data_IF_193436339825
#
_entry.id   IF_193436339825
#
_cell.length_a   1.000
_cell.length_b   1.000
_cell.length_c   1.000
_cell.angle_alpha   90.00
_cell.angle_beta   90.00
_cell.angle_gamma   90.00
#
_symmetry.space_group_name_H-M   'P 1'
#
loop_
_entity.id
_entity.type
_entity.pdbx_description
1 polymer ?
#
# COMPACT_ATOMS: atom_id res chain seq x y z
N UNK A 1 -24.22 -22.16 5.08
CA UNK A 1 -23.12 -20.76 4.47
C UNK A 1 -24.01 -20.39 3.18
N UNK A 2 -24.93 -21.08 2.62
CA UNK A 2 -25.71 -20.76 1.08
C UNK A 2 -26.65 -19.58 1.49
N UNK A 3 -27.10 -19.65 2.67
CA UNK A 3 -27.86 -18.82 2.94
C UNK A 3 -27.39 -16.98 3.13
N UNK A 4 -25.90 -16.99 3.46
CA UNK A 4 -25.16 -16.14 3.47
C UNK A 4 -24.83 -15.81 2.31
N UNK A 5 -24.72 -16.52 1.29
CA UNK A 5 -23.81 -16.35 0.13
C UNK A 5 -24.88 -15.48 -1.11
N UNK A 6 -26.42 -16.80 -0.70
CA UNK A 6 -27.73 -16.18 -1.25
C UNK A 6 -27.70 -14.23 -1.03
N UNK A 7 -28.01 -13.71 0.42
CA UNK A 7 -28.02 -12.57 0.74
C UNK A 7 -26.99 -11.59 0.76
N UNK A 8 -25.72 -12.46 0.07
CA UNK A 8 -24.09 -11.30 0.37
C UNK A 8 -24.02 -10.20 -0.68
N UNK A 9 -24.71 -9.46 -1.23
CA UNK A 9 -25.11 -7.91 -1.69
C UNK A 9 -25.66 -6.99 -0.58
N UNK A 10 -26.77 -7.72 -0.15
CA UNK A 10 -27.32 -6.95 1.41
C UNK A 10 -26.63 -6.55 2.52
N UNK A 11 -25.77 -8.31 2.43
CA UNK A 11 -24.90 -7.39 3.81
C UNK A 11 -23.66 -7.19 3.74
N UNK A 12 -23.62 -6.48 1.75
CA UNK A 12 -22.52 -6.07 1.92
C UNK A 12 -22.73 -4.45 2.02
N UNK A 13 -23.83 -4.10 1.30
CA UNK A 13 -24.87 -2.72 1.55
C UNK A 13 -24.62 -2.16 2.60
N UNK A 14 -25.10 -2.82 3.42
CA UNK A 14 -25.45 -2.85 5.04
C UNK A 14 -24.03 -2.56 5.71
N UNK A 15 -23.27 -3.15 5.68
CA UNK A 15 -21.62 -3.03 6.35
C UNK A 15 -21.10 -1.75 5.99
N UNK A 16 -21.17 -1.44 4.30
CA UNK A 16 -20.81 -0.37 3.55
C UNK A 16 -21.54 0.87 4.31
N UNK A 17 -22.63 1.15 4.56
CA UNK A 17 -23.54 2.18 4.97
C UNK A 17 -23.46 2.34 6.02
N UNK A 18 -23.21 0.91 7.22
CA UNK A 18 -23.25 1.06 8.82
C UNK A 18 -21.53 2.30 8.94
N UNK A 19 -20.52 1.70 7.92
CA UNK A 19 -19.31 1.92 8.32
C UNK A 19 -19.61 3.46 7.66
N UNK A 20 -20.03 4.03 7.13
CA UNK A 20 -20.36 5.51 6.14
C UNK A 20 -21.03 5.97 7.12
N UNK A 21 -21.89 6.07 8.16
CA UNK A 21 -22.77 6.57 9.16
C UNK A 21 -21.77 6.72 10.22
N UNK A 22 -20.77 5.42 10.57
CA UNK A 22 -19.65 5.99 11.72
C UNK A 22 -19.13 6.98 11.41
N UNK A 23 -18.38 6.96 10.07
CA UNK A 23 -17.03 8.32 9.86
C UNK A 23 -18.26 9.25 10.02
N UNK A 24 -19.15 9.60 9.03
CA UNK A 24 -20.06 10.71 9.38
C UNK A 24 -20.05 11.24 11.04
N UNK A 25 -20.65 10.34 11.73
CA UNK A 25 -21.09 10.40 13.18
C UNK A 25 -19.54 11.42 13.56
N UNK A 26 -18.78 11.48 13.30
CA UNK A 26 -17.87 12.25 13.91
C UNK A 26 -17.68 14.10 13.80
N UNK A 27 -18.22 14.40 12.67
CA UNK A 27 -19.19 15.62 12.42
C UNK A 27 -20.09 16.11 13.29
N UNK A 28 -20.73 15.00 13.95
CA UNK A 28 -22.09 15.53 15.26
C UNK A 28 -21.32 15.14 16.43
N UNK A 29 -21.42 16.73 17.40
CA UNK A 29 -20.92 16.75 18.37
C UNK A 29 -21.76 15.20 19.17
N UNK A 30 -20.87 14.76 20.34
CA UNK A 30 -21.02 13.35 21.00
C UNK A 30 -20.90 12.11 20.56
N UNK A 31 -21.46 11.97 19.01
CA UNK A 31 -21.27 10.42 18.04
C UNK A 31 -19.65 10.12 18.09
N UNK A 32 -18.71 11.17 18.32
CA UNK A 32 -17.11 10.61 17.82
C UNK A 32 -16.45 9.30 18.61
N UNK A 33 -17.48 8.70 19.57
CA UNK A 33 -16.94 7.32 19.96
C UNK A 33 -17.40 6.16 19.04
N UNK A 34 -18.47 6.37 18.04
CA UNK A 34 -18.75 5.42 17.04
C UNK A 34 -17.34 5.44 16.03
N UNK A 35 -17.02 6.40 15.40
CA UNK A 35 -16.07 6.95 14.23
C UNK A 35 -14.35 6.24 15.14
N UNK A 36 -14.54 6.01 16.56
CA UNK A 36 -12.73 5.73 16.90
C UNK A 36 -13.06 4.59 16.95
N UNK A 37 -14.30 4.03 16.77
CA UNK A 37 -13.94 1.79 16.54
C UNK A 37 -14.00 1.38 15.10
N UNK A 38 -13.97 2.38 13.81
CA UNK A 38 -13.54 2.11 12.37
C UNK A 38 -12.65 3.08 12.30
N UNK A 39 -11.64 1.66 12.71
CA UNK A 39 -10.01 2.09 12.48
C UNK A 39 -9.80 1.25 10.58
N UNK A 40 -8.55 1.77 9.89
CA UNK A 40 -7.72 0.89 9.30
C UNK A 40 -8.10 -0.78 9.04
N UNK A 41 -6.96 -1.09 10.08
CA UNK A 41 -7.21 -2.66 10.69
C UNK A 41 -8.69 -2.99 10.84
N UNK A 42 -9.42 -2.49 11.49
CA UNK A 42 -11.04 -3.04 11.50
C UNK A 42 -11.64 -3.11 10.57
N UNK A 43 -11.87 -2.37 9.25
CA UNK A 43 -12.40 -2.15 8.07
C UNK A 43 -12.07 -3.26 7.33
N UNK A 44 -10.34 -3.41 7.24
CA UNK A 44 -9.88 -4.75 6.45
C UNK A 44 -10.21 -5.71 6.99
N UNK A 45 -10.72 -5.65 8.25
CA UNK A 45 -10.69 -7.28 9.31
C UNK A 45 -11.87 -7.64 8.77
N UNK A 46 -12.91 -6.95 8.35
CA UNK A 46 -14.22 -6.77 7.99
C UNK A 46 -14.50 -7.00 7.09
N UNK A 47 -13.83 -6.28 5.99
CA UNK A 47 -13.52 -6.65 4.57
C UNK A 47 -13.00 -8.45 4.13
N UNK A 48 -12.14 -8.66 4.97
CA UNK A 48 -11.56 -9.97 4.79
C UNK A 48 -12.86 -11.11 5.52
N UNK A 49 -13.26 -10.66 6.34
CA UNK A 49 -14.36 -11.49 7.12
C UNK A 49 -15.34 -11.52 6.46
N UNK A 50 -16.08 -10.47 5.67
CA UNK A 50 -17.17 -10.74 4.59
C UNK A 50 -16.70 -11.67 3.04
N UNK A 51 -15.42 -11.61 2.82
CA UNK A 51 -14.95 -11.90 1.81
C UNK A 51 -15.00 -13.88 1.76
N UNK A 52 -14.15 -13.72 3.44
CA UNK A 52 -14.32 -15.63 3.23
C UNK A 52 -15.45 -16.15 3.84
N UNK A 53 -16.38 -15.07 4.53
CA UNK A 53 -17.77 -15.91 5.00
C UNK A 53 -18.92 -15.97 3.89
N UNK A 54 -19.08 -14.94 2.81
CA UNK A 54 -20.54 -14.58 2.26
C UNK A 54 -19.37 -14.67 0.36
N UNK A 55 -18.71 -14.58 0.12
CA UNK A 55 -18.22 -14.63 -1.01
C UNK A 55 -17.76 -13.03 -1.60
N UNK A 56 -17.29 -12.62 -2.85
CA UNK A 56 -17.36 -11.46 -3.38
C UNK A 56 -18.53 -11.17 -4.42
N UNK A 57 -19.65 -10.50 -3.68
CA UNK A 57 -20.87 -10.38 -4.61
C UNK A 57 -19.96 -9.22 -5.90
N UNK A 58 -19.32 -8.55 -5.82
CA UNK A 58 -18.98 -7.53 -6.67
C UNK A 58 -17.29 -6.87 -6.66
N UNK A 59 -16.99 -8.03 -7.18
CA UNK A 59 -15.34 -8.12 -7.11
C UNK A 59 -14.85 -7.13 -8.27
N UNK A 60 -15.08 -6.71 -9.19
CA UNK A 60 -14.83 -5.36 -10.22
C UNK A 60 -15.43 -4.32 -9.32
N UNK A 61 -16.41 -3.90 -9.13
CA UNK A 61 -16.50 -3.15 -8.33
C UNK A 61 -15.40 -2.71 -6.85
N UNK A 62 -15.36 -3.90 -6.34
CA UNK A 62 -14.32 -3.47 -5.60
C UNK A 62 -12.84 -3.64 -5.82
N UNK A 63 -12.77 -3.91 -6.57
CA UNK A 63 -11.07 -3.31 -7.44
C UNK A 63 -11.06 -2.43 -7.94
N UNK A 64 -12.02 -1.65 -8.79
CA UNK A 64 -12.03 -0.20 -9.05
C UNK A 64 -11.95 0.70 -8.19
N UNK A 65 -12.99 0.26 -7.62
CA UNK A 65 -13.18 1.46 -6.21
C UNK A 65 -12.29 1.61 -4.63
N UNK A 66 -11.58 0.57 -5.02
CA UNK A 66 -10.44 0.10 -3.74
C UNK A 66 -9.09 1.36 -4.48
N UNK A 67 -9.00 0.90 -5.78
CA UNK A 67 -7.74 1.83 -6.77
C UNK A 67 -8.01 3.23 -6.27
N UNK A 68 -9.48 3.58 -7.32
CA UNK A 68 -9.98 5.13 -7.02
C UNK A 68 -9.59 5.85 -5.79
N UNK A 69 -10.05 5.53 -5.02
CA UNK A 69 -10.34 5.96 -3.61
C UNK A 69 -9.13 6.00 -2.43
N UNK A 70 -8.53 4.87 -2.92
CA UNK A 70 -7.28 5.01 -2.38
C UNK A 70 -5.89 6.10 -2.90
N UNK A 71 -5.99 6.36 -4.42
CA UNK A 71 -5.49 7.67 -5.48
C UNK A 71 -6.08 8.76 -4.61
N UNK A 72 -7.12 8.85 -4.86
CA UNK A 72 -7.67 10.04 -4.03
C UNK A 72 -7.85 10.40 -2.89
N UNK A 73 -7.57 9.50 -1.99
CA UNK A 73 -7.75 9.30 -0.17
C UNK A 73 -6.24 10.22 -0.14
N UNK A 74 -4.70 8.99 -0.83
CA UNK A 74 -3.17 10.14 -0.93
C UNK A 74 -3.66 10.74 -1.58
N UNK A 75 -4.04 11.67 -2.49
CA UNK A 75 -3.61 13.01 -3.18
C UNK A 75 -4.51 14.02 -2.04
N UNK A 76 -5.55 13.28 -1.19
CA UNK A 76 -5.95 14.51 -0.56
C UNK A 76 -5.49 14.86 0.85
N UNK A 77 -4.31 13.62 1.16
CA UNK A 77 -3.40 13.88 2.54
C UNK A 77 -2.33 14.61 2.13
N UNK A 78 -2.02 15.09 1.31
CA UNK A 78 -1.00 15.85 0.71
C UNK A 78 -1.78 17.11 1.15
N UNK A 79 -3.16 17.74 1.14
CA UNK A 79 -3.03 18.91 1.63
C UNK A 79 -3.46 18.92 2.97
N UNK A 80 -2.50 18.03 4.19
CA UNK A 80 -1.95 17.97 5.53
C UNK A 80 -1.33 17.77 5.91
N UNK A 81 0.01 18.05 4.71
CA UNK A 81 1.39 17.74 4.70
C UNK A 81 2.33 19.04 4.47
N UNK A 82 3.06 19.24 4.83
CA UNK A 82 3.94 20.60 4.46
C UNK A 82 5.38 19.94 3.72
N UNK A 83 5.74 20.67 2.87
CA UNK A 83 6.79 20.35 1.70
C UNK A 83 8.25 20.23 2.61
N UNK A 84 8.38 21.08 3.43
CA UNK A 84 9.80 20.78 4.14
C UNK A 84 9.74 19.33 4.79
N UNK A 85 8.70 19.28 5.98
CA UNK A 85 8.74 18.59 6.41
C UNK A 85 9.06 17.16 5.40
N UNK A 86 7.92 16.88 4.44
CA UNK A 86 8.14 16.14 3.24
C UNK A 86 9.08 15.79 2.89
N UNK A 87 10.11 16.78 2.58
CA UNK A 87 11.24 16.87 2.10
C UNK A 87 12.35 16.10 2.53
N UNK A 88 12.19 16.25 4.19
CA UNK A 88 13.33 15.81 5.41
C UNK A 88 13.00 14.77 5.22
N UNK A 89 11.65 13.84 5.56
CA UNK A 89 11.51 12.38 5.34
C UNK A 89 11.82 11.64 4.18
N UNK A 90 11.52 11.72 3.09
CA UNK A 90 12.05 11.81 1.68
C UNK A 90 13.35 11.53 1.45
N UNK A 91 14.44 12.43 1.88
CA UNK A 91 15.83 12.53 2.49
C UNK A 91 16.66 11.12 2.98
N UNK A 92 16.14 11.17 4.04
CA UNK A 92 16.44 9.83 5.03
C UNK A 92 16.35 8.91 4.57
N UNK A 93 15.01 8.43 3.87
CA UNK A 93 14.65 7.20 3.66
C UNK A 93 15.22 7.04 1.87
N UNK A 94 15.93 7.87 1.09
CA UNK A 94 16.31 8.03 -0.63
C UNK A 94 17.48 7.03 -0.08
N UNK A 95 18.51 7.06 0.48
CA UNK A 95 19.48 6.31 0.35
C UNK A 95 19.66 4.93 0.62
N UNK A 96 18.67 4.75 1.48
CA UNK A 96 17.97 3.44 2.02
C UNK A 96 17.12 2.90 0.84
N UNK A 97 16.48 3.96 0.12
CA UNK A 97 15.77 3.11 -1.09
C UNK A 97 16.68 2.96 -2.23
N UNK A 98 17.43 3.37 -2.44
CA UNK A 98 18.29 2.97 -3.73
C UNK A 98 18.95 1.77 -3.22
N UNK A 99 19.54 1.59 -2.26
CA UNK A 99 20.33 0.23 -1.67
C UNK A 99 18.91 -0.74 -1.64
N UNK A 100 18.27 -0.71 -1.03
CA UNK A 100 17.48 -1.56 -0.66
C UNK A 100 16.43 -1.88 -1.79
N UNK A 101 16.35 -0.99 -2.75
CA UNK A 101 15.77 -1.81 -4.71
C UNK A 101 16.64 -2.44 -5.38
N UNK A 102 17.89 -2.80 -5.37
CA UNK A 102 19.34 -2.89 -6.15
C UNK A 102 19.59 -4.72 -5.52
N UNK A 103 18.99 -4.20 -4.05
CA UNK A 103 19.71 -5.27 -3.57
C UNK A 103 18.27 -6.20 -2.98
N UNK A 104 17.54 -6.00 -3.25
CA UNK A 104 15.88 -7.13 -3.31
C UNK A 104 16.14 -7.44 -4.53
N UNK A 105 16.32 -6.64 -5.60
CA UNK A 105 16.11 -7.31 -7.16
C UNK A 105 17.17 -8.46 -7.20
N UNK A 106 18.14 -8.02 -6.65
CA UNK A 106 19.94 -9.21 -7.09
C UNK A 106 19.49 -9.94 -5.93
N UNK A 107 19.19 -10.15 -4.73
CA UNK A 107 18.68 -11.03 -3.76
C UNK A 107 17.29 -12.34 -4.01
N UNK A 108 16.42 -11.29 -4.92
CA UNK A 108 15.28 -12.10 -5.13
C UNK A 108 15.16 -12.72 -6.40
N UNK A 109 15.99 -12.33 -7.49
CA UNK A 109 16.47 -13.40 -8.49
C UNK A 109 17.60 -14.27 -8.01
N UNK A 110 18.53 -14.37 -7.24
CA UNK A 110 19.34 -15.07 -6.82
C UNK A 110 18.61 -16.10 -5.97
N UNK A 111 17.55 -16.10 -4.60
CA UNK A 111 16.99 -16.76 -4.54
C UNK A 111 15.15 -17.40 -5.29
N UNK A 112 14.48 -16.30 -6.22
CA UNK A 112 13.93 -17.13 -6.76
C UNK A 112 14.38 -18.40 -7.74
N UNK A 113 15.21 -17.37 -8.81
CA UNK A 113 15.85 -18.43 -9.87
C UNK A 113 16.95 -19.59 -9.12
N UNK A 114 17.86 -19.24 -8.67
CA UNK A 114 19.06 -20.47 -8.15
C UNK A 114 18.49 -20.95 -7.27
N UNK A 115 17.78 -20.97 -6.12
CA UNK A 115 17.24 -21.45 -5.10
C UNK A 115 16.06 -22.03 -5.15
N UNK A 116 15.09 -21.48 -5.65
CA UNK A 116 14.13 -21.78 -5.29
C UNK A 116 13.45 -22.26 -7.16
N UNK A 117 14.33 -22.11 -8.03
CA UNK A 117 14.30 -22.72 -9.53
C UNK A 117 12.47 -22.35 -9.92
N UNK A 118 12.14 -20.91 -9.57
CA UNK A 118 11.18 -20.39 -9.54
C UNK A 118 11.50 -20.01 -11.76
N UNK A 119 10.34 -19.89 -12.36
CA UNK A 119 10.24 -18.98 -13.41
C UNK A 119 11.18 -17.39 -13.22
N UNK A 120 11.84 -17.33 -14.56
CA UNK A 120 12.60 -16.13 -14.52
C UNK A 120 11.37 -14.69 -14.33
N UNK A 121 10.43 -14.89 -14.97
CA UNK A 121 9.37 -13.68 -15.12
C UNK A 121 9.00 -13.34 -13.95
N UNK A 122 8.53 -14.91 -13.37
CA UNK A 122 7.36 -14.35 -12.22
C UNK A 122 8.53 -14.62 -10.76
N UNK A 123 9.94 -14.64 -11.22
CA UNK A 123 10.86 -14.24 -10.25
C UNK A 123 10.95 -13.16 -9.81
N UNK A 124 11.26 -12.32 -10.96
CA UNK A 124 12.00 -11.06 -11.43
C UNK A 124 10.34 -10.07 -11.20
N UNK A 125 9.66 -10.08 -11.25
CA UNK A 125 8.11 -9.51 -11.00
C UNK A 125 7.93 -9.56 -9.25
N UNK A 126 8.26 -10.99 -8.52
CA UNK A 126 7.70 -10.76 -7.14
C UNK A 126 9.35 -9.72 -6.45
N UNK A 127 10.33 -9.77 -7.31
CA UNK A 127 11.31 -9.19 -6.75
C UNK A 127 10.64 -8.07 -6.74
N UNK A 128 10.24 -7.68 -8.08
CA UNK A 128 10.49 -5.68 -8.53
C UNK A 128 9.11 -5.37 -7.56
N UNK A 129 8.31 -6.26 -7.29
CA UNK A 129 6.94 -5.71 -6.35
C UNK A 129 7.56 -5.37 -4.78
N UNK A 130 8.24 -6.30 -4.09
CA UNK A 130 8.99 -6.46 -2.98
C UNK A 130 9.84 -4.69 -3.11
N UNK A 131 10.76 -4.66 -4.28
CA UNK A 131 11.68 -4.09 -4.25
C UNK A 131 10.86 -2.36 -3.87
N UNK A 132 9.70 -2.55 -4.84
CA UNK A 132 8.87 -0.82 -4.80
C UNK A 132 7.77 -0.71 -4.17
N UNK A 133 7.21 -1.07 -4.46
CA UNK A 133 5.62 -0.74 -4.51
C UNK A 133 4.21 -1.64 -4.74
N UNK A 134 4.84 -2.84 -4.88
CA UNK A 134 3.91 -3.64 -4.85
C UNK A 134 3.48 -4.31 -6.19
N UNK A 135 2.24 -3.88 -6.30
CA UNK A 135 1.42 -4.17 -7.96
C UNK A 135 1.74 -3.24 -8.78
N UNK A 136 1.65 -1.95 -8.31
CA UNK A 136 2.23 -0.72 -9.08
C UNK A 136 3.13 -1.05 -9.95
N UNK A 137 4.34 -1.23 -9.06
CA UNK A 137 5.36 -2.56 -10.25
C UNK A 137 5.36 -3.62 -10.46
N UNK A 138 4.98 -4.13 -10.05
CA UNK A 138 4.36 -5.06 -11.36
C UNK A 138 3.89 -5.29 -12.64
N UNK A 139 2.72 -4.01 -12.21
CA UNK A 139 1.60 -3.71 -13.22
C UNK A 139 2.68 -2.98 -14.38
N UNK A 140 4.00 -1.64 -14.20
CA UNK A 140 4.92 -1.29 -15.37
C UNK A 140 5.65 -2.30 -15.85
N UNK A 141 6.18 -3.41 -14.62
CA UNK A 141 7.42 -3.73 -15.43
C UNK A 141 6.95 -5.16 -15.88
N UNK A 142 5.63 -5.93 -15.94
CA UNK A 142 5.17 -7.05 -16.54
C UNK A 142 4.78 -6.69 -17.95
N UNK A 143 4.42 -5.47 -18.46
CA UNK A 143 4.11 -5.73 -19.97
C UNK A 143 5.80 -5.05 -20.63
N UNK A 144 6.78 -4.73 -19.90
CA UNK A 144 8.15 -3.97 -20.21
C UNK A 144 8.79 -5.63 -20.48
N UNK A 145 8.72 -6.59 -19.69
CA UNK A 145 9.00 -7.88 -19.47
C UNK A 145 8.43 -8.69 -20.82
N UNK A 146 6.98 -8.57 -20.92
CA UNK A 146 6.43 -9.42 -22.02
C UNK A 146 5.95 -10.37 -21.13
N UNK A 147 6.12 -10.47 -19.65
CA UNK A 147 5.23 -11.39 -19.09
C UNK A 147 4.07 -12.30 -19.18
N UNK A 148 3.93 -13.03 -18.85
CA UNK A 148 2.50 -14.36 -19.00
C UNK A 148 1.47 -13.63 -17.89
N UNK A 149 0.63 -13.48 -18.40
CA UNK A 149 -0.68 -12.89 -17.08
C UNK A 149 -0.93 -13.83 -16.19
N UNK A 150 -0.68 -15.18 -16.41
CA UNK A 150 -0.22 -16.16 -15.32
C UNK A 150 0.85 -15.75 -14.50
N UNK A 151 1.91 -15.24 -14.60
CA UNK A 151 2.74 -15.08 -14.05
C UNK A 151 2.96 -13.82 -13.23
N UNK A 152 2.06 -12.82 -14.39
CA UNK A 152 2.37 -11.35 -13.30
C UNK A 152 0.76 -11.51 -12.44
N UNK A 153 -0.35 -12.59 -12.60
CA UNK A 153 -1.66 -12.69 -11.60
C UNK A 153 -0.83 -13.77 -10.04
N UNK A 154 0.54 -14.26 -10.04
CA UNK A 154 1.26 -15.20 -9.51
C UNK A 154 1.73 -14.17 -8.77
N UNK A 155 2.61 -13.22 -9.20
CA UNK A 155 3.50 -12.26 -8.46
C UNK A 155 2.44 -11.21 -7.56
N UNK A 156 1.67 -11.09 -8.34
CA UNK A 156 0.36 -10.06 -7.94
C UNK A 156 -0.08 -10.66 -6.66
N UNK A 157 -0.75 -11.60 -6.55
CA UNK A 157 -1.35 -12.65 -5.75
C UNK A 157 -0.11 -12.92 -4.32
N UNK A 158 0.85 -12.82 -4.39
CA UNK A 158 2.30 -13.33 -3.82
C UNK A 158 2.22 -12.07 -3.00
N UNK A 159 2.38 -10.82 -3.26
CA UNK A 159 2.37 -9.92 -3.12
C UNK A 159 1.02 -9.04 -1.81
N UNK A 160 0.07 -9.54 -2.76
CA UNK A 160 -1.03 -9.07 -1.70
C UNK A 160 -1.49 -9.76 -0.76
N UNK A 161 -1.30 -11.14 -0.53
CA UNK A 161 -0.64 -11.93 0.95
C UNK A 161 -0.23 -11.36 1.74
N UNK A 162 0.87 -10.91 0.89
CA UNK A 162 2.35 -10.74 2.07
C UNK A 162 1.64 -9.10 2.87
N UNK A 163 1.51 -8.01 2.01
CA UNK A 163 0.84 -6.91 2.41
C UNK A 163 -0.06 -7.32 3.50
N UNK A 164 -1.26 -8.23 3.09
CA UNK A 164 -2.47 -8.02 4.12
C UNK A 164 -1.91 -8.99 5.72
N UNK A 165 -1.22 -9.69 5.54
CA UNK A 165 -0.63 -9.81 6.78
C UNK A 165 0.58 -8.83 7.62
N UNK A 166 1.08 -8.47 6.40
CA UNK A 166 1.74 -7.03 7.30
C UNK A 166 1.54 -5.61 7.48
N UNK A 167 -0.08 -5.38 7.41
CA UNK A 167 -0.89 -4.66 7.57
C UNK A 167 -0.98 -4.60 9.15
N UNK A 168 -1.64 -5.85 9.62
CA UNK A 168 -1.45 -6.26 11.29
C UNK A 168 -0.31 -6.75 11.56
N UNK A 169 0.80 -7.19 11.42
CA UNK A 169 1.86 -7.72 12.06
C UNK A 169 2.77 -6.56 12.33
N UNK A 170 2.82 -5.62 11.51
CA UNK A 170 3.72 -4.44 11.46
C UNK A 170 3.38 -3.58 12.65
N UNK A 171 2.37 -2.70 12.76
CA UNK A 171 1.90 -2.36 14.15
C UNK A 171 2.09 -2.73 15.64
N UNK A 172 2.13 -4.15 15.38
CA UNK A 172 2.18 -5.06 17.04
C UNK A 172 3.66 -4.91 16.90
N UNK A 173 4.35 -5.26 15.77
CA UNK A 173 6.10 -5.45 15.74
C UNK A 173 6.68 -3.94 16.31
N UNK A 174 5.94 -3.12 15.26
CA UNK A 174 6.56 -1.69 15.63
C UNK A 174 6.31 -1.25 17.57
N UNK A 175 5.11 -1.73 17.97
CA UNK A 175 5.02 -1.15 19.56
C UNK A 175 5.87 -2.27 20.44
N UNK A 176 6.61 -3.64 19.93
CA UNK A 176 7.14 -3.98 20.61
C UNK A 176 8.46 -4.12 20.67
N UNK A 177 8.96 -3.19 19.29
CA UNK A 177 10.38 -2.85 19.54
C UNK A 177 10.46 -1.05 20.06
N UNK A 178 9.12 -1.01 20.62
CA UNK A 178 9.29 0.78 20.72
C UNK A 178 9.87 1.47 20.23
N UNK A 179 9.04 1.60 18.79
CA UNK A 179 9.75 2.46 17.41
C UNK A 179 8.80 3.24 17.83
N UNK A 180 9.05 4.78 17.61
CA UNK A 180 8.04 6.25 17.43
C UNK A 180 7.40 6.01 16.55
N UNK A 181 6.98 6.67 15.85
CA UNK A 181 6.21 7.34 14.98
C UNK A 181 6.93 7.67 13.60
N UNK A 182 8.44 7.84 13.67
CA UNK A 182 8.96 8.83 12.87
C UNK A 182 9.90 7.14 12.29
N UNK A 183 10.44 6.59 13.01
CA UNK A 183 10.74 5.23 13.30
C UNK A 183 10.05 4.43 12.67
N UNK A 184 8.44 4.17 13.29
CA UNK A 184 8.02 3.01 12.49
C UNK A 184 7.32 3.87 11.20
N UNK A 185 7.29 4.93 10.62
CA UNK A 185 6.69 5.06 9.32
C UNK A 185 8.05 5.06 7.78
N UNK A 186 9.23 5.42 8.70
CA UNK A 186 9.97 4.66 7.34
C UNK A 186 10.05 3.10 7.57
N UNK A 187 10.44 2.59 8.50
CA UNK A 187 10.42 0.81 8.62
C UNK A 187 8.91 0.51 7.59
N UNK A 188 8.00 0.52 7.96
CA UNK A 188 6.69 0.47 7.24
C UNK A 188 6.69 0.93 5.63
N UNK A 189 7.07 2.30 5.72
CA UNK A 189 7.38 2.56 3.98
C UNK A 189 8.22 1.35 3.75
N UNK A 190 9.05 0.97 3.88
CA UNK A 190 10.37 0.21 3.15
C UNK A 190 10.10 -0.96 3.22
N UNK A 191 9.14 -1.91 4.43
CA UNK A 191 9.36 -3.12 4.60
C UNK A 191 7.86 -3.35 4.12
N UNK A 192 7.23 -3.10 4.47
CA UNK A 192 5.70 -3.15 3.67
C UNK A 192 5.57 -2.96 1.94
N UNK A 193 5.07 -4.19 1.19
CA UNK A 193 5.37 -3.77 -0.21
C UNK A 193 4.71 -3.05 -1.03
N UNK A 194 3.37 -2.69 -0.51
CA UNK A 194 2.15 -2.22 -0.56
C UNK A 194 1.66 -0.92 -0.53
N UNK A 195 1.65 0.40 -1.48
CA UNK A 195 1.42 1.63 -0.91
C UNK A 195 0.06 1.48 0.16
N UNK A 196 -0.97 0.66 -0.17
CA UNK A 196 -2.20 0.79 0.84
C UNK A 196 -2.50 0.27 1.70
N UNK A 197 -1.19 -0.83 2.04
CA UNK A 197 -0.95 -1.64 3.05
C UNK A 197 -0.24 -0.68 4.27
N UNK A 198 0.78 -0.20 3.89
CA UNK A 198 1.60 0.94 4.50
C UNK A 198 0.83 2.54 5.07
N UNK A 199 0.13 2.90 4.61
CA UNK A 199 -0.95 3.81 4.40
C UNK A 199 -1.43 3.32 5.57
N UNK A 200 -2.68 2.30 5.47
CA UNK A 200 -3.48 1.52 6.25
C UNK A 200 -2.62 1.75 8.10
N UNK A 201 -1.44 0.65 7.60
CA UNK A 201 -0.51 0.26 8.94
C UNK A 201 0.05 1.91 9.76
N UNK A 202 0.59 2.63 8.99
CA UNK A 202 0.78 4.18 9.08
C UNK A 202 -0.65 4.65 10.20
N UNK A 203 -1.58 4.80 9.33
CA UNK A 203 -3.00 5.32 10.00
C UNK A 203 -3.17 4.32 11.27
N UNK A 204 -2.68 3.43 11.18
CA UNK A 204 -3.23 2.24 12.65
C UNK A 204 -1.98 2.82 13.71
N UNK A 205 -1.15 3.06 13.15
CA UNK A 205 0.29 3.47 14.89
C UNK A 205 0.50 5.05 14.85
N UNK A 206 -0.06 5.95 13.95
CA UNK A 206 -0.04 7.28 14.45
C UNK A 206 -0.30 8.09 13.56
N UNK A 207 -0.40 9.55 13.45
CA UNK A 207 -0.83 10.73 12.63
C UNK A 207 0.43 10.71 12.08
N UNK A 208 1.72 10.85 12.90
CA UNK A 208 3.15 11.15 12.11
C UNK A 208 3.62 10.52 11.07
N UNK A 209 3.42 8.71 11.94
CA UNK A 209 3.80 7.44 11.01
C UNK A 209 3.43 7.55 9.76
N UNK A 210 1.44 7.35 9.27
CA UNK A 210 0.63 8.08 8.26
C UNK A 210 1.46 9.19 7.41
N UNK A 211 2.19 10.12 7.99
CA UNK A 211 2.35 11.06 6.93
C UNK A 211 3.79 10.61 6.27
N UNK A 212 4.81 10.41 7.38
CA UNK A 212 6.01 9.92 6.94
C UNK A 212 6.09 8.63 6.13
N UNK A 213 5.55 7.43 6.46
CA UNK A 213 5.44 6.53 5.54
C UNK A 213 4.78 6.60 4.34
N UNK A 214 3.72 7.62 4.02
CA UNK A 214 2.77 8.30 2.86
C UNK A 214 4.22 8.64 1.69
N UNK A 215 4.74 9.25 2.27
CA UNK A 215 5.65 10.43 1.51
C UNK A 215 7.16 9.48 1.32
N UNK A 216 7.67 8.63 2.44
CA UNK A 216 8.81 7.73 2.31
C UNK A 216 8.25 6.83 0.59
N UNK A 217 7.34 5.95 1.14
CA UNK A 217 6.51 4.95 0.03
C UNK A 217 5.97 5.59 -1.35
N UNK A 218 5.53 6.93 -1.33
CA UNK A 218 5.04 7.69 -2.53
C UNK A 218 6.56 8.04 -3.42
N UNK A 219 7.80 8.38 -2.29
CA UNK A 219 9.28 8.52 -3.18
C UNK A 219 9.60 7.34 -3.67
N UNK A 220 9.49 6.62 -2.83
CA UNK A 220 9.82 5.23 -3.81
C UNK A 220 9.02 4.67 -4.82
N UNK A 221 7.86 4.61 -4.85
CA UNK A 221 7.23 4.71 -5.82
C UNK A 221 8.04 5.09 -7.21
N UNK A 222 8.70 6.33 -7.57
CA UNK A 222 8.83 7.37 -9.04
C UNK A 222 9.98 5.89 -9.07
N UNK A 223 10.30 5.38 -8.64
CA UNK A 223 12.03 4.61 -8.61
C UNK A 223 11.36 3.00 -9.45
N UNK A 224 9.94 3.31 -10.26
CA UNK A 224 9.54 2.42 -11.24
C UNK A 224 9.85 2.67 -12.55
N UNK A 225 10.13 4.14 -12.62
CA UNK A 225 10.42 4.58 -13.90
C UNK A 225 11.59 4.18 -14.08
N UNK A 226 13.11 4.58 -13.21
CA UNK A 226 14.72 3.92 -13.38
C UNK A 226 14.60 1.69 -13.74
N UNK A 227 13.43 1.60 -12.45
CA UNK A 227 13.24 0.12 -12.78
C UNK A 227 12.41 -0.21 -14.00
N UNK A 228 11.94 0.22 -14.83
CA UNK A 228 11.01 -0.46 -16.27
C UNK A 228 11.95 0.41 -17.34
N UNK A 229 12.88 1.10 -17.21
CA UNK A 229 13.42 1.54 -17.92
C UNK A 229 14.98 0.53 -18.26
N UNK A 230 15.44 0.03 -17.14
CA UNK A 230 16.45 -1.04 -17.16
C UNK A 230 16.20 -2.31 -17.57
N UNK A 231 14.73 -2.59 -17.24
CA UNK A 231 14.37 -3.86 -17.35
C UNK A 231 14.19 -3.64 -19.22
N UNK A 232 13.80 -2.91 -19.73
CA UNK A 232 13.67 -2.75 -21.23
C UNK A 232 14.82 -2.37 -21.46
N UNK A 233 16.05 -2.34 -21.19
CA UNK A 233 17.03 -2.34 -21.55
C UNK A 233 17.61 -4.17 -21.57
N UNK A 234 17.78 -4.46 -20.28
CA UNK A 234 17.90 -5.92 -20.16
C UNK A 234 17.26 -6.96 -21.30
N UNK A 235 15.90 -6.86 -21.18
CA UNK A 235 15.23 -7.64 -21.71
C UNK A 235 14.97 -7.17 -23.34
N UNK A 236 15.83 -6.23 -24.00
CA UNK A 236 15.50 -5.52 -25.19
C UNK A 236 14.08 -5.25 -25.98
N UNK A 237 13.13 -4.72 -24.78
CA UNK A 237 12.01 -4.59 -25.59
C UNK A 237 11.74 -3.01 -25.90
N UNK A 238 11.73 -3.18 -27.55
CA UNK A 238 11.32 -1.73 -27.82
C UNK A 238 9.90 -1.32 -27.87
N UNK A 239 9.26 0.05 -27.52
CA UNK A 239 8.37 0.39 -27.95
C UNK A 239 6.97 0.26 -27.16
N UNK A 240 7.27 -0.17 -26.08
CA UNK A 240 6.08 0.12 -24.95
C UNK A 240 5.85 0.84 -24.16
N UNK A 241 4.45 1.21 -23.61
CA UNK A 241 4.89 2.73 -22.98
C UNK A 241 4.56 2.00 -21.22
N UNK A 242 5.63 3.07 -20.67
CA UNK A 242 5.70 2.88 -19.05
C UNK A 242 4.42 3.42 -18.68
N UNK A 243 3.98 2.42 -17.53
CA UNK A 243 2.66 3.28 -16.68
C UNK A 243 3.02 3.94 -15.61
N UNK A 244 2.86 5.09 -15.91
CA UNK A 244 3.56 6.28 -14.42
C UNK A 244 2.06 6.26 -13.67
N UNK A 245 2.08 6.21 -12.58
CA UNK A 245 1.14 6.48 -11.36
C UNK A 245 0.61 7.98 -11.08
N UNK A 246 0.14 8.47 -12.11
CA UNK A 246 -0.29 9.99 -12.11
C UNK A 246 -0.39 10.62 -10.69
N UNK A 247 -0.76 9.49 -9.90
CA UNK A 247 -1.86 10.30 -8.89
C UNK A 247 -0.28 10.75 -7.67
N UNK A 248 0.61 10.17 -7.52
CA UNK A 248 1.70 10.75 -7.31
C UNK A 248 2.04 12.20 -7.39
N UNK A 249 2.14 12.53 -8.67
CA UNK A 249 2.14 13.90 -8.92
C UNK A 249 0.84 15.00 -8.37
N UNK A 250 0.00 14.86 -8.59
CA UNK A 250 -1.19 15.45 -7.84
C UNK A 250 -1.00 15.17 -6.34
N UNK A 251 -0.50 14.20 -5.87
CA UNK A 251 -0.13 14.05 -3.98
C UNK A 251 0.85 14.94 -3.56
N UNK A 252 2.54 15.32 -4.87
CA UNK A 252 3.21 16.64 -4.50
C UNK A 252 2.32 17.67 -4.64
N UNK A 253 1.29 18.20 -6.11
CA UNK A 253 1.02 18.95 -5.84
C UNK A 253 0.27 20.19 -4.83
N UNK A 254 -0.74 18.73 -4.45
CA UNK A 254 -1.21 18.91 -3.21
C UNK A 254 -0.86 19.60 -1.46
N UNK A 255 0.64 18.87 -1.41
CA UNK A 255 1.46 19.22 -0.63
C UNK A 255 1.95 20.57 -0.97
N UNK A 256 2.50 21.15 -2.09
CA UNK A 256 3.16 22.19 -2.62
C UNK A 256 1.79 23.19 -2.34
N UNK A 257 0.47 22.94 -3.07
CA UNK A 257 -0.78 24.45 -2.65
C UNK A 257 -1.11 24.23 -0.70
N UNK A 258 -0.95 23.40 -0.42
CA UNK A 258 -0.84 23.13 1.13
C UNK A 258 -0.06 24.38 1.55
N UNK A 259 1.17 24.11 1.08
CA UNK A 259 2.41 25.05 1.95
C UNK A 259 2.46 26.18 1.40
N UNK A 260 2.44 26.11 -0.03
CA UNK A 260 2.28 28.03 -0.15
C UNK A 260 1.39 28.80 -0.51
N UNK A 261 -0.13 27.89 -0.56
CA UNK A 261 -1.30 29.08 -0.64
C UNK A 261 -2.08 28.47 1.12
N UNK A 262 -2.35 27.48 1.47
CA UNK A 262 -3.37 27.04 2.44
C UNK A 262 -2.48 27.86 3.65
N UNK A 263 -1.55 27.42 4.04
CA UNK A 263 -0.41 27.54 5.00
C UNK A 263 -0.64 28.90 5.41
N UNK A 264 -0.07 29.29 4.06
CA UNK A 264 0.32 31.05 3.94
C UNK A 264 -1.13 31.76 4.22
N UNK A 265 -2.14 31.72 4.09
CA UNK A 265 -3.50 32.21 4.53
C UNK A 265 -4.47 32.26 5.67
N UNK A 266 -4.59 32.11 7.02
CA UNK A 266 -5.32 32.34 7.84
C UNK A 266 -6.92 31.52 7.29
N UNK A 267 -6.79 32.22 7.04
CA UNK A 267 -8.86 32.16 6.47
C UNK A 267 -8.61 30.60 5.46
N UNK A 268 -7.98 30.22 5.19
CA UNK A 268 -7.37 28.72 4.21
C UNK A 268 -7.22 27.62 4.81
N UNK A 269 -6.58 27.75 5.94
CA UNK A 269 -5.67 26.81 7.03
C UNK A 269 -6.55 25.86 7.16
N UNK A 270 -8.14 26.30 7.56
CA UNK A 270 -8.58 24.95 7.78
C UNK A 270 -9.12 24.14 6.65
N UNK A 271 -9.05 24.35 5.53
CA UNK A 271 -9.55 23.95 4.37
C UNK A 271 -8.49 22.53 3.89
N UNK A 272 -7.06 23.23 4.22
CA UNK A 272 -6.24 21.48 3.69
C UNK A 272 -6.88 20.30 5.08
N UNK A 273 -6.78 21.08 6.07
CA UNK A 273 -6.92 20.12 7.04
C UNK A 273 -8.40 19.02 7.25
N UNK A 274 -9.39 20.07 6.60
CA UNK A 274 -10.97 19.59 6.00
C UNK A 274 -10.80 18.37 4.98
N UNK A 275 -9.94 18.82 4.08
CA UNK A 275 -9.72 17.48 3.17
C UNK A 275 -8.95 16.47 3.51
N UNK A 276 -7.50 16.76 4.19
CA UNK A 276 -6.83 15.67 5.03
C UNK A 276 -7.95 14.52 5.69
N UNK A 277 -8.91 15.70 6.31
CA UNK A 277 -9.58 14.36 7.16
C UNK A 277 -10.49 13.78 6.51
N UNK A 278 -11.19 14.20 5.44
CA UNK A 278 -11.99 13.40 4.49
C UNK A 278 -11.53 12.60 4.04
N UNK A 279 -9.91 13.09 3.47
CA UNK A 279 -9.07 11.58 2.84
C UNK A 279 -8.77 10.31 3.89
N UNK A 280 -8.18 10.62 4.88
CA UNK A 280 -8.54 9.61 6.47
C UNK A 280 -9.43 8.70 6.13
N UNK A 281 -11.29 9.02 6.07
CA UNK A 281 -12.13 8.51 5.90
C UNK A 281 -12.15 8.08 4.82
N UNK A 282 -11.97 8.29 3.82
CA UNK A 282 -11.79 7.49 2.38
C UNK A 282 -11.09 6.68 2.33
N UNK A 283 -9.77 6.66 3.28
CA UNK A 283 -9.02 5.09 3.50
C UNK A 283 -9.12 4.39 4.05
N UNK A 284 -9.97 4.68 5.13
CA UNK A 284 -11.08 3.34 6.42
C UNK A 284 -11.69 2.82 5.08
N UNK A 285 -12.70 3.04 4.29
CA UNK A 285 -13.26 2.51 3.33
C UNK A 285 -12.59 2.10 2.23
N UNK A 286 -11.70 2.03 1.94
CA UNK A 286 -10.43 2.11 0.72
C UNK A 286 -10.27 0.38 1.75
N UNK A 287 -9.81 0.61 3.02
CA UNK A 287 -9.15 -0.64 3.04
C UNK A 287 -10.22 -1.67 3.34
N UNK A 288 -11.54 -1.31 3.41
CA UNK A 288 -13.26 -2.76 3.83
C UNK A 288 -12.95 -3.25 2.44
N UNK A 289 -12.70 -2.10 1.28
CA UNK A 289 -12.62 -2.72 -0.60
C UNK A 289 -11.29 -3.49 -0.78
N UNK A 290 -10.22 -3.29 -0.21
CA UNK A 290 -9.36 -4.36 -0.09
C UNK A 290 -9.32 -5.77 0.44
N UNK A 291 -9.85 -5.39 1.50
CA UNK A 291 -9.88 -6.52 2.58
C UNK A 291 -11.13 -7.93 1.59
N UNK A 292 -12.43 -6.94 1.19
CA UNK A 292 -13.61 -7.49 0.56
C UNK A 292 -13.22 -8.25 -0.72
N UNK A 293 -11.70 -8.11 -2.06
CA UNK A 293 -11.14 -8.42 -2.67
C UNK A 293 -10.62 -9.46 -2.57
N UNK A 294 -9.88 -9.97 -1.29
CA UNK A 294 -9.62 -11.08 -1.15
C UNK A 294 -10.12 -12.40 -1.03
N UNK A 295 -10.05 -12.86 -2.13
CA UNK A 295 -10.66 -14.39 -1.97
C UNK A 295 -9.66 -15.75 -1.69
N UNK A 296 -10.59 -16.45 -1.39
CA UNK A 296 -9.75 -18.21 -0.86
C UNK A 296 -9.05 -18.29 -2.53
N UNK A 297 -9.46 -18.11 -3.44
CA UNK A 297 -9.42 -18.25 -4.74
C UNK A 297 -7.76 -17.86 -5.04
N UNK A 298 -7.87 -16.59 -4.93
CA UNK A 298 -6.70 -15.68 -4.87
C UNK A 298 -5.36 -16.47 -4.34
N UNK A 299 -5.19 -16.85 -3.00
CA UNK A 299 -4.87 -17.46 -2.00
C UNK A 299 -4.15 -18.68 -2.49
N UNK A 300 -5.15 -19.87 -3.32
CA UNK A 300 -5.14 -21.05 -3.52
C UNK A 300 -4.33 -21.00 -5.05
N UNK A 301 -4.34 -19.93 -5.54
CA UNK A 301 -3.50 -19.45 -7.22
C UNK A 301 -2.22 -19.47 -6.55
N UNK A 302 -1.34 -19.01 -6.10
CA UNK A 302 -0.22 -19.15 -5.50
C UNK A 302 0.25 -20.39 -5.34
N UNK A 303 1.50 -20.56 -6.19
CA UNK A 303 2.03 -21.67 -5.66
C UNK A 303 3.47 -21.45 -4.72
N UNK A 304 3.35 -22.47 -3.73
CA UNK A 304 4.11 -22.62 -2.84
C UNK A 304 5.67 -21.82 -2.94
N UNK A 305 6.43 -21.91 -3.82
CA UNK A 305 7.54 -21.65 -4.72
C UNK A 305 7.72 -19.93 -4.82
N UNK A 306 6.92 -18.93 -5.52
CA UNK A 306 6.58 -17.12 -5.46
C UNK A 306 6.49 -17.34 -4.19
N UNK A 307 5.70 -17.57 -3.09
CA UNK A 307 5.36 -17.25 -2.17
C UNK A 307 6.48 -17.60 -0.74
N UNK A 308 7.27 -18.16 -0.89
CA UNK A 308 8.44 -18.57 -0.68
C UNK A 308 9.22 -17.42 -0.56
N UNK A 309 9.68 -17.38 -1.70
CA UNK A 309 10.35 -16.29 -2.56
C UNK A 309 10.34 -14.87 -1.89
N UNK A 310 8.40 -14.72 -1.72
CA UNK A 310 8.34 -13.47 -1.36
C UNK A 310 8.70 -12.98 0.25
N UNK A 311 7.94 -14.30 0.90
CA UNK A 311 8.67 -14.05 2.47
C UNK A 311 9.83 -13.95 3.26
N UNK A 312 10.50 -14.92 2.30
CA UNK A 312 12.08 -14.42 2.34
C UNK A 312 13.15 -13.21 2.11
N UNK A 313 11.93 -12.39 0.99
CA UNK A 313 12.66 -11.14 0.37
C UNK A 313 12.18 -10.28 1.73
N UNK A 314 10.70 -10.66 1.99
CA UNK A 314 9.72 -9.52 3.46
C UNK A 314 11.04 -9.87 4.44
N UNK A 315 11.41 -10.89 4.81
CA UNK A 315 12.21 -11.01 6.10
C UNK A 315 13.47 -10.28 5.90
N UNK A 316 14.42 -10.27 4.71
CA UNK A 316 15.50 -9.55 4.44
C UNK A 316 15.22 -8.40 4.58
N UNK A 317 14.57 -7.43 4.02
CA UNK A 317 14.39 -6.57 3.66
C UNK A 317 13.48 -5.56 5.45
N UNK A 318 12.85 -6.20 6.00
CA UNK A 318 11.91 -5.93 7.04
C UNK A 318 13.48 -5.64 8.42
N UNK A 319 14.43 -7.34 8.66
CA UNK A 319 15.35 -6.80 9.04
C UNK A 319 16.51 -6.10 9.12
N UNK A 320 16.55 -5.90 7.63
CA UNK A 320 17.46 -5.17 7.37
C UNK A 320 17.25 -3.75 7.44
N UNK A 321 15.63 -3.11 6.88
CA UNK A 321 15.41 -1.69 7.34
C UNK A 321 15.42 -1.11 8.91
N UNK A 322 14.88 -2.20 9.86
CA UNK A 322 14.85 -2.01 11.34
C UNK A 322 16.23 -2.25 11.77
N UNK A 323 17.50 -2.81 11.29
CA UNK A 323 18.79 -2.78 11.90
C UNK A 323 19.26 -1.23 11.20
N UNK A 324 19.16 -0.83 10.04
CA UNK A 324 19.60 0.45 9.97
C UNK A 324 18.62 1.88 10.51
N UNK A 325 17.68 1.35 10.91
CA UNK A 325 16.60 2.59 11.89
C UNK A 325 17.17 2.32 13.21
N UNK A 326 17.39 1.21 13.53
CA UNK A 326 17.91 1.49 15.23
C UNK A 326 19.33 1.55 15.45
N UNK A 327 20.49 1.96 14.26
CA UNK A 327 21.83 1.92 14.56
C UNK A 327 22.21 3.94 14.40
N UNK A 328 20.58 4.37 13.38
CA UNK A 328 21.05 5.52 13.08
C UNK A 328 20.17 6.85 14.24
#
# INVERSE_FOLDING_TARGET
MDFLRRKSGVIYICILSIMAVCLLADYVPGLNVLSSWVTPPVALFLGLVFALSCGQPYPAFNKKMSKMLLQYSVVGLGFGMNLQESLASGKEGMTFTVISVIGTMLIGMFIGCKLLKINRDTSYLVSSGTAICGGSAIAAVGPVLKAKDTDMSVALATIFILNSIALFVFPVLGHWFGLDQQQFGTWAAIAIHDTSSVVGAGAAYGEEALKVATTIKLTRALWIIPLAIVTSLIFKTEGKKICIPWFIFYFIVAILVNTYVLEGNGALACVGNVVSGIARKGLIITMFFIGASLSAGVIRSVGVKPLVQGVLLWIVISVGSLMYILCD
#
